data_IF_415675337106
#
_entry.id   IF_415675337106
#
_cell.length_a   1.000
_cell.length_b   1.000
_cell.length_c   1.000
_cell.angle_alpha   90.00
_cell.angle_beta   90.00
_cell.angle_gamma   90.00
#
_symmetry.space_group_name_H-M   'P 1'
#
loop_
_entity.id
_entity.type
_entity.pdbx_description
1 polymer ?
#
# COMPACT_ATOMS: atom_id res chain seq x y z
N UNK A 1 -8.63 20.85 15.66
CA UNK A 1 -9.18 19.82 14.81
C UNK A 1 -8.91 19.76 13.62
N UNK A 2 -7.71 18.35 14.04
CA UNK A 2 -6.49 18.46 13.03
C UNK A 2 -7.29 17.35 11.75
N UNK A 3 -7.57 18.04 10.61
CA UNK A 3 -7.95 16.72 9.73
C UNK A 3 -6.87 16.14 9.05
N UNK A 4 -6.81 15.19 9.64
CA UNK A 4 -6.76 13.74 9.15
C UNK A 4 -7.14 13.88 7.62
N UNK A 5 -6.88 13.72 6.52
CA UNK A 5 -6.72 13.44 5.34
C UNK A 5 -7.72 12.45 5.22
N UNK A 6 -8.66 12.55 4.24
CA UNK A 6 -9.87 11.86 4.30
C UNK A 6 -10.11 10.80 3.30
N UNK A 7 -9.00 10.81 2.28
CA UNK A 7 -9.21 10.03 1.39
C UNK A 7 -7.53 9.30 1.30
N UNK A 8 -6.88 8.19 0.59
CA UNK A 8 -5.95 8.01 0.37
C UNK A 8 -5.16 8.58 -0.65
N UNK A 9 -5.78 9.17 -1.36
CA UNK A 9 -5.42 10.82 -2.02
C UNK A 9 -5.18 12.27 -1.22
N UNK A 10 -5.71 12.39 -0.48
CA UNK A 10 -5.54 13.22 0.33
C UNK A 10 -4.00 13.22 1.22
N UNK A 11 -4.17 11.64 1.89
CA UNK A 11 -3.25 11.19 2.57
C UNK A 11 -1.69 11.16 1.76
N UNK A 12 -1.99 10.78 0.52
CA UNK A 12 -0.45 10.96 0.04
C UNK A 12 0.13 12.14 -0.81
N UNK A 13 -0.91 13.05 -1.08
CA UNK A 13 -0.40 14.57 -1.25
C UNK A 13 -0.40 15.44 0.53
N UNK A 14 0.01 15.17 1.25
CA UNK A 14 -0.01 15.21 2.99
C UNK A 14 1.72 14.94 2.71
N UNK A 15 1.70 13.46 2.28
CA UNK A 15 3.06 12.96 2.39
C UNK A 15 3.78 13.93 1.77
N UNK A 16 3.38 13.57 0.27
CA UNK A 16 4.34 14.60 -0.72
C UNK A 16 4.59 16.04 0.02
N UNK A 17 3.69 16.64 0.16
CA UNK A 17 3.68 18.06 0.78
C UNK A 17 4.08 18.89 1.71
N UNK A 18 3.82 17.90 2.60
CA UNK A 18 4.21 18.31 4.09
C UNK A 18 4.99 17.04 4.94
N UNK A 19 5.37 16.00 4.85
CA UNK A 19 6.14 14.86 5.27
C UNK A 19 6.91 14.25 4.37
N UNK A 20 7.53 14.46 3.53
CA UNK A 20 8.16 14.12 2.52
C UNK A 20 9.58 13.66 3.16
N UNK A 21 10.27 13.98 4.29
CA UNK A 21 11.35 13.22 5.10
C UNK A 21 11.05 11.55 5.29
N UNK A 22 9.85 11.57 5.61
CA UNK A 22 9.43 9.55 5.31
C UNK A 22 9.53 8.78 4.49
N UNK A 23 9.68 9.42 2.80
CA UNK A 23 9.85 8.86 2.05
C UNK A 23 11.58 9.46 1.66
N UNK A 24 12.31 10.11 1.78
CA UNK A 24 13.46 10.48 1.91
C UNK A 24 14.23 9.71 3.32
N UNK A 25 13.42 9.47 4.29
CA UNK A 25 14.26 8.29 4.91
C UNK A 25 14.16 6.83 4.81
N UNK A 26 13.11 6.48 4.01
CA UNK A 26 13.24 5.34 3.63
C UNK A 26 13.73 4.81 2.46
N UNK A 27 13.87 5.67 1.78
CA UNK A 27 14.00 5.44 -0.07
C UNK A 27 15.62 6.32 -0.33
N UNK A 28 16.32 7.03 0.83
CA UNK A 28 18.03 7.48 0.26
C UNK A 28 18.63 6.40 1.21
N UNK A 29 19.59 6.68 0.82
CA UNK A 29 21.13 5.75 1.57
C UNK A 29 20.99 7.04 3.45
N UNK A 30 21.27 5.88 4.04
CA UNK A 30 22.09 4.41 4.35
C UNK A 30 20.68 3.26 3.88
N UNK A 31 19.69 3.67 3.72
CA UNK A 31 18.06 2.63 4.17
C UNK A 31 18.02 2.00 3.10
N UNK A 32 17.74 3.04 1.63
CA UNK A 32 17.29 2.81 0.36
C UNK A 32 18.48 2.47 -0.07
N UNK A 33 17.83 2.67 -1.78
CA UNK A 33 18.79 2.16 -2.38
C UNK A 33 18.09 2.76 -4.07
N UNK A 34 18.75 2.84 -5.26
CA UNK A 34 18.15 3.71 -6.36
C UNK A 34 16.57 2.59 -6.76
N UNK A 35 16.65 1.31 -6.60
CA UNK A 35 15.57 0.18 -7.79
C UNK A 35 14.68 0.13 -5.61
N UNK A 36 14.92 0.64 -4.97
CA UNK A 36 13.64 0.45 -3.67
C UNK A 36 12.78 1.52 -3.92
N UNK A 37 11.39 0.80 -3.46
CA UNK A 37 9.89 1.71 -3.85
C UNK A 37 9.75 1.12 -2.18
N UNK A 38 8.61 1.62 -1.08
CA UNK A 38 8.29 1.60 -0.19
C UNK A 38 6.67 1.94 -0.07
N UNK A 39 6.03 1.30 0.17
CA UNK A 39 4.65 1.35 0.67
C UNK A 39 4.41 1.10 2.07
N UNK A 40 3.36 2.47 2.02
CA UNK A 40 2.94 3.29 3.75
C UNK A 40 1.89 2.15 3.73
N UNK A 41 1.43 1.00 4.42
CA UNK A 41 -0.21 0.21 4.72
C UNK A 41 -0.41 1.46 5.56
N UNK A 42 -1.80 1.97 5.42
CA UNK A 42 -2.71 2.24 6.03
C UNK A 42 -4.24 1.93 6.46
N UNK A 43 -4.67 2.72 7.30
CA UNK A 43 -6.24 1.82 7.10
C UNK A 43 -6.84 2.65 6.27
N UNK A 44 -7.79 2.03 5.79
CA UNK A 44 -8.96 2.12 4.29
C UNK A 44 -9.64 3.38 4.67
N UNK A 45 -9.65 4.14 4.03
CA UNK A 45 -10.91 5.01 3.94
C UNK A 45 -12.20 5.17 3.16
N UNK A 46 -12.17 4.02 2.67
CA UNK A 46 -13.46 4.31 1.41
C UNK A 46 -14.33 2.72 2.44
N UNK A 47 -15.46 2.83 2.55
CA UNK A 47 -16.18 1.38 2.67
C UNK A 47 -16.19 0.41 1.81
N UNK A 48 -16.07 -0.67 2.36
CA UNK A 48 -15.57 -1.95 1.82
C UNK A 48 -13.94 -1.99 1.40
N UNK A 49 -13.15 -1.49 1.56
CA UNK A 49 -11.53 -1.42 0.95
C UNK A 49 -11.10 -2.49 2.45
N UNK A 50 -10.36 -3.33 2.43
CA UNK A 50 -9.70 -3.54 2.80
C UNK A 50 -8.34 -3.18 3.87
N UNK A 51 -7.94 -2.62 2.75
CA UNK A 51 -6.34 -1.71 3.36
C UNK A 51 -6.12 -0.54 2.28
N UNK A 52 -5.52 0.49 3.29
CA UNK A 52 -5.59 1.36 2.05
C UNK A 52 -3.83 1.13 2.10
N UNK A 53 -3.19 1.82 1.01
CA UNK A 53 -1.51 2.02 0.94
C UNK A 53 -1.35 3.18 -0.04
N UNK A 54 0.10 3.76 0.40
CA UNK A 54 0.30 5.39 -0.29
C UNK A 54 2.26 4.07 -0.72
N UNK A 55 2.27 4.87 -2.30
CA UNK A 55 3.37 4.06 -2.76
C UNK A 55 4.19 5.27 -2.65
N UNK A 56 5.49 5.05 -2.25
CA UNK A 56 6.43 6.15 -2.36
C UNK A 56 7.95 5.60 -3.41
N UNK A 57 8.00 6.13 -4.15
CA UNK A 57 8.88 6.18 -5.25
C UNK A 57 10.40 7.19 -4.75
N UNK A 58 11.40 6.99 -5.52
CA UNK A 58 13.21 7.61 -5.37
C UNK A 58 12.61 9.47 -5.47
N UNK A 59 11.56 9.23 -6.30
CA UNK A 59 11.50 10.52 -6.95
C UNK A 59 10.16 11.72 -7.11
N UNK A 60 9.07 10.68 -6.46
CA UNK A 60 7.64 10.81 -6.56
C UNK A 60 6.41 9.75 -5.45
N UNK A 61 5.25 9.77 -5.24
CA UNK A 61 4.31 9.00 -5.06
C UNK A 61 3.20 8.94 -5.99
N UNK A 62 3.47 8.06 -6.72
CA UNK A 62 2.69 7.46 -7.94
C UNK A 62 1.17 7.22 -7.23
N UNK A 63 0.18 7.23 -8.02
CA UNK A 63 -1.07 6.87 -7.70
C UNK A 63 -1.66 5.36 -7.78
N UNK A 64 -1.10 4.89 -8.83
CA UNK A 64 -1.20 3.40 -8.86
C UNK A 64 0.35 2.57 -9.53
N UNK A 65 0.78 1.23 -8.63
CA UNK A 65 1.75 0.55 -9.27
C UNK A 65 1.25 -0.78 -9.35
N UNK A 66 1.22 -1.60 -10.27
CA UNK A 66 0.95 -3.30 -10.34
C UNK A 66 2.15 -3.94 -9.67
N UNK A 67 3.14 -4.32 -9.37
CA UNK A 67 4.07 -4.67 -8.67
C UNK A 67 3.82 -3.89 -7.31
N UNK A 68 3.50 -2.88 -6.69
CA UNK A 68 3.73 -2.38 -5.78
C UNK A 68 2.07 -3.32 -5.29
N UNK A 69 1.20 -3.12 -6.00
CA UNK A 69 -0.04 -4.01 -5.23
C UNK A 69 -0.20 -5.09 -4.86
N UNK A 70 0.75 -5.91 -5.93
CA UNK A 70 1.20 -7.42 -5.43
C UNK A 70 2.10 -7.25 -4.31
N UNK A 71 3.08 -6.78 -3.87
CA UNK A 71 3.92 -6.34 -2.88
C UNK A 71 3.09 -6.68 -1.70
N UNK A 72 1.76 -5.40 -1.89
CA UNK A 72 1.23 -5.15 -0.29
C UNK A 72 0.05 -6.29 -0.58
N UNK A 73 -0.61 -6.93 -1.41
CA UNK A 73 -1.44 -8.20 -1.06
C UNK A 73 -0.54 -8.93 -0.75
N UNK A 74 0.47 -9.19 -0.97
CA UNK A 74 1.38 -10.18 -0.46
C UNK A 74 1.40 -10.67 1.00
N UNK A 75 2.45 -9.04 1.33
CA UNK A 75 2.73 -8.96 2.78
C UNK A 75 1.10 -8.78 3.85
N UNK A 76 -0.03 -8.62 3.01
CA UNK A 76 -1.27 -8.33 4.04
C UNK A 76 -1.63 -9.87 4.07
N UNK A 77 -1.66 -10.61 3.08
CA UNK A 77 -1.79 -12.21 3.60
C UNK A 77 -1.05 -12.39 4.46
N UNK A 78 0.43 -12.94 3.75
CA UNK A 78 1.16 -13.42 4.84
C UNK A 78 1.84 -13.15 6.17
N UNK A 79 1.32 -11.81 6.79
CA UNK A 79 1.61 -11.60 7.74
C UNK A 79 0.15 -11.51 8.61
N UNK A 80 -0.76 -12.18 7.96
CA UNK A 80 -1.78 -11.89 8.80
C UNK A 80 -2.45 -10.71 9.16
N UNK A 81 -2.44 -9.53 8.28
CA UNK A 81 -2.92 -8.24 8.68
C UNK A 81 -4.22 -8.14 8.00
N UNK A 82 -5.29 -8.97 7.26
CA UNK A 82 -5.97 -9.75 6.97
C UNK A 82 -6.58 -11.15 6.57
N UNK A 83 -8.04 -10.66 6.90
CA UNK A 83 -8.47 -12.01 6.67
C UNK A 83 -7.97 -12.92 5.56
N UNK A 84 -7.71 -14.45 5.78
CA UNK A 84 -7.30 -15.04 4.77
C UNK A 84 -8.17 -16.47 4.26
N UNK A 85 -8.54 -16.53 2.69
CA UNK A 85 -9.64 -17.69 2.24
C UNK A 85 -8.79 -18.78 1.65
N UNK A 86 -8.54 -19.56 1.26
CA UNK A 86 -8.14 -20.73 0.60
C UNK A 86 -9.23 -21.27 -0.24
N UNK A 87 -8.60 -21.71 -1.46
CA UNK A 87 -7.47 -21.37 -2.35
C UNK A 87 -7.39 -19.75 -2.90
N UNK A 88 -8.87 -19.12 -2.69
CA UNK A 88 -8.35 -17.85 -3.04
C UNK A 88 -8.90 -17.08 -2.12
N UNK A 89 -7.89 -15.28 -2.06
CA UNK A 89 -8.14 -14.38 -1.36
C UNK A 89 -8.95 -13.47 -1.84
N UNK A 90 -10.02 -12.83 -1.76
CA UNK A 90 -10.30 -11.79 -2.28
C UNK A 90 -10.27 -10.43 -1.88
N UNK A 91 -9.90 -9.17 -2.29
CA UNK A 91 -9.94 -8.18 -1.19
C UNK A 91 -10.06 -6.88 -2.24
N UNK A 92 -10.36 -5.81 -1.53
CA UNK A 92 -10.08 -4.50 -2.27
C UNK A 92 -9.51 -3.60 -1.39
N UNK A 93 -8.23 -3.24 -2.18
CA UNK A 93 -7.19 -2.41 -2.06
C UNK A 93 -7.36 -0.98 -2.25
N UNK A 94 -6.78 0.03 -1.44
CA UNK A 94 -7.50 1.44 -1.65
C UNK A 94 -6.29 2.22 -1.72
N UNK A 95 -5.67 2.55 -3.35
CA UNK A 95 -4.51 3.05 -3.45
C UNK A 95 -4.95 4.76 -3.68
N UNK A 96 -4.06 5.82 -3.54
CA UNK A 96 -4.39 6.86 -3.80
C UNK A 96 -5.29 7.03 -5.62
N UNK A 97 -4.97 6.38 -6.41
CA UNK A 97 -5.93 6.03 -7.76
C UNK A 97 -7.22 5.67 -7.61
N UNK A 98 -7.17 4.97 -6.81
CA UNK A 98 -8.68 4.10 -6.32
C UNK A 98 -8.85 2.75 -5.51
N UNK A 99 -9.59 2.74 -5.46
CA UNK A 99 -10.22 0.96 -5.22
C UNK A 99 -9.61 -0.39 -6.32
N UNK A 100 -9.09 -0.96 -6.40
CA UNK A 100 -8.15 -1.78 -6.93
C UNK A 100 -8.76 -3.09 -5.90
N UNK A 101 -9.51 -3.93 -7.15
CA UNK A 101 -10.29 -5.28 -6.57
C UNK A 101 -8.92 -6.58 -6.64
N UNK A 102 -8.32 -7.41 -5.62
CA UNK A 102 -7.45 -8.41 -5.71
C UNK A 102 -7.94 -9.61 -5.41
N UNK A 103 -7.80 -10.78 -6.19
CA UNK A 103 -7.87 -11.90 -6.06
C UNK A 103 -6.44 -12.61 -6.10
N UNK A 104 -6.11 -13.16 -4.87
CA UNK A 104 -4.77 -13.95 -4.85
C UNK A 104 -4.81 -15.27 -4.48
N UNK A 105 -4.05 -16.05 -5.46
CA UNK A 105 -4.06 -17.67 -4.81
C UNK A 105 -3.40 -17.88 -3.81
N UNK A 106 -3.81 -18.37 -2.90
CA UNK A 106 -3.43 -18.58 -1.15
C UNK A 106 -2.92 -19.91 -1.10
N UNK A 107 -1.90 -20.77 -0.67
CA UNK A 107 -1.90 -21.89 -0.19
C UNK A 107 -0.99 -22.04 0.98
N UNK A 108 -1.09 -22.88 2.07
CA UNK A 108 -0.53 -22.90 3.24
C UNK A 108 -0.11 -21.92 4.03
N UNK A 109 -0.87 -20.57 4.15
CA UNK A 109 -1.12 -19.01 3.93
C UNK A 109 -0.02 -18.17 3.44
N UNK A 110 0.88 -18.83 2.06
CA UNK A 110 1.64 -17.88 1.07
C UNK A 110 0.84 -17.74 -0.17
N UNK A 111 0.88 -16.36 -0.80
CA UNK A 111 0.48 -16.05 -2.40
C UNK A 111 1.15 -16.81 -3.00
N UNK A 112 0.60 -17.20 -4.30
CA UNK A 112 1.36 -18.13 -4.82
C UNK A 112 1.14 -17.87 -6.74
N UNK A 113 -0.20 -16.74 -6.82
CA UNK A 113 -0.57 -16.19 -8.14
C UNK A 113 -1.33 -14.95 -7.51
#
# INVERSE_FOLDING_TARGET
MTYLARLCFEKMLYLQTQKDEIRLRMLREPRGYPAANCNLILPPTQPGADAGYVIMEQVEYPGMSGTNTIAVTTVLIETGMVEVEEPITELTLEAPAGLIAVRAEVHEGKVRG
#
